data_IF_831852967910
#
_entry.id   IF_831852967910
#
_cell.length_a   1.000
_cell.length_b   1.000
_cell.length_c   1.000
_cell.angle_alpha   90.00
_cell.angle_beta   90.00
_cell.angle_gamma   90.00
#
_symmetry.space_group_name_H-M   'P 1'
#
loop_
_entity.id
_entity.type
_entity.pdbx_description
1 polymer ?
#
# COMPACT_ATOMS: atom_id res chain seq x y z
N UNK A 1 -28.18 -2.84 13.18
CA UNK A 1 -26.87 -3.25 13.05
C UNK A 1 -25.94 -2.08 12.28
N UNK A 2 -25.26 -2.00 12.36
CA UNK A 2 -24.67 -1.19 11.66
C UNK A 2 -23.24 -1.92 10.55
N UNK A 3 -24.00 -1.76 9.52
CA UNK A 3 -23.28 -2.84 8.39
C UNK A 3 -21.40 -2.67 8.96
N UNK A 4 -20.34 -3.52 9.44
CA UNK A 4 -19.05 -3.28 9.07
C UNK A 4 -18.96 -2.73 8.26
N UNK A 5 -18.05 -1.86 8.41
CA UNK A 5 -16.98 -1.06 6.77
C UNK A 5 -16.58 -2.71 5.97
N UNK A 6 -16.60 -1.98 4.38
CA UNK A 6 -16.10 -2.89 3.84
C UNK A 6 -14.80 -2.50 3.38
N UNK A 7 -13.47 -3.24 3.52
CA UNK A 7 -12.20 -3.20 3.43
C UNK A 7 -11.50 -3.73 1.64
N UNK A 8 -11.48 -3.11 0.70
CA UNK A 8 -10.93 -4.00 -0.54
C UNK A 8 -9.22 -3.63 -0.46
N UNK A 9 -8.26 -4.98 0.02
CA UNK A 9 -7.03 -4.93 -0.75
C UNK A 9 -6.56 -5.47 -1.95
N UNK A 10 -5.87 -4.61 -2.41
CA UNK A 10 -5.12 -4.84 -3.69
C UNK A 10 -4.07 -5.26 -3.70
N UNK A 11 -3.96 -6.49 -4.09
CA UNK A 11 -2.36 -7.17 -4.51
C UNK A 11 -1.95 -7.16 -5.75
N UNK A 12 -0.97 -6.17 -6.56
CA UNK A 12 -0.41 -6.64 -7.84
C UNK A 12 0.80 -7.78 -7.50
N UNK A 13 0.67 -8.39 -8.90
CA UNK A 13 1.33 -9.94 -8.66
C UNK A 13 1.73 -9.99 -10.15
N UNK A 14 2.95 -10.73 -9.63
CA UNK A 14 4.07 -10.52 -11.13
C UNK A 14 5.38 -10.93 -10.72
N UNK A 15 5.56 -12.29 -11.00
CA UNK A 15 6.83 -13.15 -10.67
C UNK A 15 7.40 -13.28 -9.34
N UNK A 16 5.87 -13.89 -8.48
CA UNK A 16 5.99 -14.01 -6.84
C UNK A 16 5.58 -14.97 -6.69
N UNK A 17 5.63 -16.31 -7.53
CA UNK A 17 5.48 -17.21 -7.38
C UNK A 17 5.85 -18.16 -5.89
N UNK A 18 7.11 -17.86 -5.66
CA UNK A 18 7.95 -18.18 -3.83
C UNK A 18 6.67 -17.61 -2.68
N UNK A 19 5.99 -16.45 -3.42
CA UNK A 19 5.79 -15.86 -1.72
C UNK A 19 4.10 -15.38 -1.85
N UNK A 20 3.49 -15.19 -2.84
CA UNK A 20 2.34 -15.31 -3.29
C UNK A 20 1.07 -15.67 -2.13
N UNK A 21 2.09 -17.19 -1.92
CA UNK A 21 0.65 -17.71 -1.35
C UNK A 21 0.57 -17.71 0.40
N UNK A 22 1.82 -17.46 0.79
CA UNK A 22 1.73 -16.69 2.44
C UNK A 22 1.50 -15.31 2.22
N UNK A 23 1.65 -13.72 1.18
CA UNK A 23 0.85 -13.22 1.25
C UNK A 23 -0.65 -13.23 0.95
N UNK A 24 -1.13 -14.04 0.16
CA UNK A 24 -2.73 -14.26 0.18
C UNK A 24 -3.42 -14.81 1.78
N UNK A 25 -2.40 -15.89 2.26
CA UNK A 25 -3.12 -16.42 3.09
C UNK A 25 -3.17 -15.30 4.49
N UNK A 26 -1.91 -14.28 4.73
CA UNK A 26 -1.98 -13.29 5.73
C UNK A 26 -3.49 -12.40 5.50
N UNK A 27 -4.11 -12.31 4.50
CA UNK A 27 -4.99 -11.29 3.97
C UNK A 27 -6.31 -12.74 4.29
N UNK A 28 -6.20 -13.98 4.05
CA UNK A 28 -7.28 -14.98 4.69
C UNK A 28 -7.43 -14.83 6.47
N UNK A 29 -6.31 -14.12 6.84
CA UNK A 29 -6.24 -14.63 8.35
C UNK A 29 -6.45 -13.54 8.99
N UNK A 30 -6.52 -12.05 8.34
CA UNK A 30 -7.12 -11.19 9.08
C UNK A 30 -8.06 -11.13 10.37
N UNK A 31 -8.30 -10.51 10.86
CA UNK A 31 -9.37 -10.20 12.42
C UNK A 31 -9.88 -9.94 11.67
N UNK A 32 -10.39 -8.82 10.96
CA UNK A 32 -11.08 -7.87 10.22
C UNK A 32 -11.68 -8.42 9.16
N UNK A 33 -13.23 -8.95 8.85
CA UNK A 33 -13.71 -10.72 7.91
C UNK A 33 -14.18 -9.69 6.92
N UNK A 34 -14.97 -8.44 6.88
CA UNK A 34 -15.55 -7.86 5.60
C UNK A 34 -14.09 -7.04 4.84
N UNK A 35 -13.62 -8.14 4.36
CA UNK A 35 -12.47 -7.58 3.37
C UNK A 35 -13.13 -8.47 2.08
N UNK A 36 -12.78 -7.56 0.78
CA UNK A 36 -12.14 -8.09 -0.49
C UNK A 36 -10.40 -7.84 -0.93
N UNK A 37 -9.98 -9.27 -1.35
CA UNK A 37 -8.86 -9.49 -1.68
C UNK A 37 -8.63 -9.57 -3.20
N UNK A 38 -8.49 -8.45 -3.92
CA UNK A 38 -8.31 -8.51 -5.53
C UNK A 38 -6.89 -8.69 -6.01
N UNK A 39 -6.55 -9.49 -6.48
CA UNK A 39 -5.60 -10.34 -7.14
C UNK A 39 -5.12 -10.26 -8.28
N UNK A 40 -4.47 -8.80 -9.23
CA UNK A 40 -4.01 -8.28 -10.32
C UNK A 40 -2.79 -9.17 -10.48
N UNK A 41 -3.51 -10.23 -11.42
CA UNK A 41 -2.02 -11.13 -12.23
C UNK A 41 -1.61 -10.19 -13.68
N UNK A 42 -0.72 -9.33 -13.59
CA UNK A 42 0.10 -8.69 -14.43
C UNK A 42 0.83 -9.48 -15.45
N UNK A 43 0.34 -10.57 -15.91
CA UNK A 43 0.33 -11.25 -16.88
C UNK A 43 1.75 -12.54 -16.58
N UNK A 44 1.99 -12.67 -15.32
CA UNK A 44 3.28 -13.72 -14.59
C UNK A 44 2.93 -14.78 -14.92
N UNK A 45 4.45 -15.12 -16.03
CA UNK A 45 5.01 -16.31 -16.32
C UNK A 45 5.21 -17.04 -15.92
N UNK A 46 5.35 -17.60 -14.59
CA UNK A 46 6.07 -18.41 -13.20
C UNK A 46 4.86 -19.16 -12.81
N UNK A 47 3.61 -19.03 -12.94
CA UNK A 47 3.11 -19.90 -12.35
C UNK A 47 1.97 -18.79 -11.30
N UNK A 48 2.68 -17.81 -11.00
CA UNK A 48 1.90 -17.08 -9.58
C UNK A 48 0.36 -16.88 -9.97
N UNK A 49 -0.07 -16.46 -10.71
CA UNK A 49 -1.53 -16.56 -11.27
C UNK A 49 -2.08 -17.90 -10.89
N UNK A 50 -1.90 -19.11 -11.47
CA UNK A 50 -2.54 -20.43 -11.01
C UNK A 50 -2.71 -20.51 -9.44
N UNK A 51 -1.78 -19.89 -8.68
CA UNK A 51 -1.57 -20.22 -7.18
C UNK A 51 -3.05 -18.98 -7.14
N UNK A 52 -2.79 -18.40 -7.11
CA UNK A 52 -4.59 -17.01 -6.92
C UNK A 52 -5.51 -17.78 -7.50
N UNK A 53 -5.44 -18.14 -8.66
CA UNK A 53 -6.66 -18.92 -8.94
C UNK A 53 -7.17 -20.22 -7.87
N UNK A 54 -5.94 -21.15 -7.84
CA UNK A 54 -6.35 -21.86 -6.29
C UNK A 54 -6.69 -21.83 -5.08
N UNK A 55 -6.21 -20.05 -4.76
CA UNK A 55 -6.88 -19.43 -3.45
C UNK A 55 -8.08 -19.06 -3.75
N UNK A 56 -8.33 -18.82 -4.91
CA UNK A 56 -9.80 -18.02 -5.01
C UNK A 56 -11.03 -18.81 -4.69
N UNK A 57 -10.58 -20.35 -5.24
CA UNK A 57 -11.02 -21.53 -4.72
C UNK A 57 -11.82 -21.67 -3.23
N UNK A 58 -11.20 -21.00 -2.65
CA UNK A 58 -10.88 -21.85 -1.14
C UNK A 58 -11.58 -20.47 -0.46
N UNK A 59 -11.33 -19.24 -0.49
CA UNK A 59 -12.09 -18.50 0.12
C UNK A 59 -12.31 -17.25 -1.03
N UNK A 60 -14.33 -16.92 -0.57
CA UNK A 60 -14.85 -16.19 -1.79
C UNK A 60 -14.69 -14.91 -1.42
N UNK A 61 -14.06 -14.00 -1.16
CA UNK A 61 -13.58 -13.06 -0.56
C UNK A 61 -12.40 -12.45 -1.77
N UNK A 62 -12.20 -13.23 -2.42
CA UNK A 62 -10.27 -13.04 -2.91
C UNK A 62 -11.55 -12.75 -4.43
N UNK A 63 -11.24 -12.57 -5.24
CA UNK A 63 -11.41 -12.08 -6.74
C UNK A 63 -10.11 -12.00 -7.45
N UNK A 64 -9.84 -12.61 -8.75
CA UNK A 64 -8.54 -12.72 -9.71
C UNK A 64 -8.98 -11.93 -10.91
N UNK A 65 -7.97 -11.09 -11.32
CA UNK A 65 -7.72 -10.50 -12.35
C UNK A 65 -6.48 -10.73 -13.54
N UNK A 66 -6.93 -11.61 -14.13
CA UNK A 66 -5.22 -11.64 -15.52
C UNK A 66 -5.44 -11.07 -16.22
N UNK A 67 -4.18 -9.89 -16.63
CA UNK A 67 -3.79 -8.80 -16.92
C UNK A 67 -2.73 -9.32 -18.26
N UNK A 68 -2.74 -8.57 -19.01
CA UNK A 68 -1.70 -8.22 -20.07
C UNK A 68 -0.44 -7.32 -19.26
N UNK A 69 0.79 -8.11 -18.99
CA UNK A 69 1.42 -7.18 -18.02
C UNK A 69 1.63 -6.01 -18.61
N UNK A 70 2.13 -4.79 -17.87
CA UNK A 70 1.71 -3.37 -18.09
C UNK A 70 2.54 -2.77 -17.03
N UNK A 71 2.63 -3.26 -15.70
CA UNK A 71 3.36 -2.81 -14.46
C UNK A 71 3.01 -2.23 -13.59
N UNK A 72 3.20 -2.50 -12.39
CA UNK A 72 2.75 -2.15 -10.91
C UNK A 72 1.58 -1.14 -11.04
N UNK A 73 2.21 -0.25 -11.64
CA UNK A 73 1.11 0.97 -11.31
C UNK A 73 -0.24 0.43 -12.15
N UNK A 74 -0.49 0.06 -13.39
CA UNK A 74 -1.50 -0.36 -14.06
C UNK A 74 -2.42 -1.70 -13.13
N UNK A 75 -1.65 -2.43 -12.88
CA UNK A 75 -2.36 -3.43 -11.81
C UNK A 75 -3.20 -2.38 -10.48
N UNK A 76 -2.43 -2.05 -10.11
CA UNK A 76 -2.67 -0.86 -8.70
C UNK A 76 -4.24 -0.29 -9.15
N UNK A 77 -3.97 -0.05 -10.51
CA UNK A 77 -5.02 1.25 -11.14
C UNK A 77 -6.43 0.36 -11.89
N UNK A 78 -5.84 -1.02 -11.94
CA UNK A 78 -7.11 -2.02 -12.58
C UNK A 78 -7.67 -2.19 -11.13
N UNK A 79 -7.09 -2.44 -9.96
CA UNK A 79 -7.58 -2.89 -8.65
C UNK A 79 -8.23 -1.94 -7.79
N UNK A 80 -7.89 -0.29 -8.15
CA UNK A 80 -8.79 0.59 -7.61
C UNK A 80 -9.60 0.71 -8.47
N UNK A 81 -10.11 0.74 -9.56
CA UNK A 81 -11.30 0.57 -10.65
C UNK A 81 -12.73 -0.54 -10.04
N UNK A 82 -11.68 -2.01 -10.05
CA UNK A 82 -12.59 -2.89 -9.32
C UNK A 82 -12.65 -3.23 -7.48
N UNK A 83 -12.43 -2.13 -7.17
CA UNK A 83 -12.80 -2.20 -5.55
C UNK A 83 -13.86 -1.66 -5.49
N UNK A 84 -14.79 -2.43 -4.26
CA UNK A 84 -15.85 -1.58 -3.95
C UNK A 84 -16.08 -1.51 -2.36
N UNK A 85 -15.08 -1.75 -1.41
CA UNK A 85 -14.81 -1.29 -0.45
C UNK A 85 -15.27 0.15 -0.11
N UNK A 86 -15.51 0.65 1.10
CA UNK A 86 -15.13 1.35 1.87
C UNK A 86 -14.10 2.49 1.77
N UNK A 87 -13.04 1.35 1.83
CA UNK A 87 -11.90 1.70 2.44
C UNK A 87 -11.09 0.85 1.37
N UNK A 88 -9.45 1.67 0.89
CA UNK A 88 -8.84 0.58 0.13
C UNK A 88 -7.37 0.48 0.87
N UNK A 89 -6.86 -0.74 0.93
CA UNK A 89 -5.64 -0.94 0.89
C UNK A 89 -4.67 -1.55 0.70
N UNK A 90 -3.20 -1.38 0.15
CA UNK A 90 -2.62 -1.98 -0.93
C UNK A 90 -1.27 -3.18 -0.09
N UNK A 91 -1.38 -4.07 -0.68
CA UNK A 91 -0.07 -5.30 -0.41
C UNK A 91 1.09 -5.50 -1.74
N UNK A 92 1.97 -6.03 -1.45
CA UNK A 92 2.91 -6.16 -2.51
C UNK A 92 2.78 -7.72 -2.15
N UNK A 93 2.60 -8.47 -3.21
CA UNK A 93 2.64 -9.75 -3.46
C UNK A 93 3.55 -10.62 -3.04
N UNK A 94 5.04 -10.35 -2.47
CA UNK A 94 5.77 -10.49 -1.97
C UNK A 94 6.12 -10.46 -0.27
N UNK A 95 4.97 -9.66 0.30
CA UNK A 95 4.88 -8.79 1.62
C UNK A 95 3.91 -9.77 2.10
N UNK A 96 4.11 -9.57 3.55
CA UNK A 96 2.75 -10.18 4.51
C UNK A 96 1.86 -8.87 5.11
N UNK A 97 0.84 -9.30 5.69
CA UNK A 97 0.39 -8.17 6.60
C UNK A 97 0.30 -8.86 8.31
N UNK A 98 0.26 -8.72 9.12
CA UNK A 98 -0.21 -8.80 10.65
C UNK A 98 -1.90 -9.24 10.41
N UNK A 99 -1.80 -10.63 11.49
CA UNK A 99 -3.87 -10.79 11.25
C UNK A 99 -4.42 -9.65 12.06
N UNK A 100 -4.33 -8.38 12.76
CA UNK A 100 -5.07 -7.67 13.35
C UNK A 100 -4.32 -5.95 12.38
N UNK A 101 -3.56 -5.82 11.14
CA UNK A 101 -3.31 -5.01 10.39
C UNK A 101 -4.44 -4.11 9.93
N UNK A 102 -5.60 -4.64 9.66
CA UNK A 102 -6.38 -3.77 8.92
C UNK A 102 -7.40 -3.08 10.00
N UNK A 103 -7.91 -4.12 10.92
CA UNK A 103 -8.97 -3.96 12.05
C UNK A 103 -8.13 -2.93 12.80
N UNK A 104 -7.12 -2.88 13.07
CA UNK A 104 -6.06 -2.04 13.73
C UNK A 104 -5.96 -0.40 12.89
N UNK A 105 -6.10 -0.60 11.91
CA UNK A 105 -5.71 0.57 10.79
C UNK A 105 -7.40 1.65 10.88
N UNK A 106 -8.39 0.57 11.00
CA UNK A 106 -9.54 1.11 10.82
C UNK A 106 -10.02 1.75 11.98
N UNK A 107 -9.83 1.21 13.44
CA UNK A 107 -9.59 1.61 14.18
C UNK A 107 -8.92 2.72 14.58
N UNK A 108 -7.72 2.78 14.05
CA UNK A 108 -7.18 4.42 14.32
C UNK A 108 -7.78 5.61 13.42
N UNK A 109 -8.43 4.89 12.26
CA UNK A 109 -9.38 6.25 11.55
C UNK A 109 -10.60 6.75 12.23
N UNK A 110 -11.10 5.49 12.80
CA UNK A 110 -12.68 6.13 13.75
C UNK A 110 -12.38 6.60 14.87
N UNK A 111 -10.74 6.71 15.59
CA UNK A 111 -10.52 7.26 16.81
C UNK A 111 -10.02 8.84 16.54
N UNK A 112 -9.75 8.78 15.78
CA UNK A 112 -8.65 10.13 15.01
C UNK A 112 -9.82 11.05 14.05
N UNK A 113 -10.95 10.37 13.46
CA UNK A 113 -11.55 11.03 11.99
C UNK A 113 -10.40 10.97 11.69
N UNK A 114 -9.54 9.98 10.73
CA UNK A 114 -8.77 10.29 9.63
C UNK A 114 -8.92 9.39 8.77
N UNK A 115 -8.53 10.05 7.71
CA UNK A 115 -8.89 9.59 6.31
C UNK A 115 -8.07 8.49 5.76
N UNK A 116 -6.69 8.61 5.91
CA UNK A 116 -5.29 7.79 5.76
C UNK A 116 -4.80 7.37 7.21
N UNK A 117 -4.53 6.22 7.13
CA UNK A 117 -3.73 5.35 9.00
C UNK A 117 -2.82 5.03 8.06
N UNK A 118 -1.71 4.83 8.79
CA UNK A 118 -0.36 4.14 7.99
C UNK A 118 -0.13 3.25 9.90
N UNK A 119 0.59 2.06 9.80
CA UNK A 119 1.56 1.44 10.78
C UNK A 119 2.91 1.50 10.37
N UNK A 120 3.76 0.89 11.42
CA UNK A 120 5.17 0.74 10.86
C UNK A 120 5.39 -0.84 10.39
N UNK A 121 5.78 -0.98 9.82
CA UNK A 121 6.56 -2.12 9.34
C UNK A 121 8.25 -2.76 9.59
N UNK A 122 8.14 -4.31 9.72
CA UNK A 122 9.61 -5.22 9.63
C UNK A 122 9.94 -5.27 8.51
N UNK A 123 11.00 -5.69 8.36
CA UNK A 123 12.18 -6.40 7.24
C UNK A 123 13.51 -5.97 7.38
N UNK A 124 14.04 -7.15 7.18
CA UNK A 124 15.77 -6.91 7.31
C UNK A 124 16.17 -5.73 7.00
N UNK A 125 15.97 -4.52 6.31
CA UNK A 125 16.41 -3.16 6.10
C UNK A 125 15.43 -2.28 6.96
N UNK A 126 14.84 -2.58 8.00
CA UNK A 126 14.30 -1.88 8.66
C UNK A 126 15.24 -0.97 9.37
N UNK A 127 14.41 0.46 9.08
CA UNK A 127 15.32 1.18 9.69
C UNK A 127 15.94 0.85 11.33
N UNK A 128 17.00 1.73 11.70
CA UNK A 128 17.36 1.41 13.30
C UNK A 128 15.94 1.62 13.99
N UNK A 129 15.45 1.09 15.02
CA UNK A 129 14.83 1.57 15.87
C UNK A 129 14.45 3.17 15.80
N UNK A 130 12.78 3.33 15.00
CA UNK A 130 12.80 4.83 15.06
C UNK A 130 13.13 5.03 16.86
N UNK A 131 13.48 6.28 17.37
CA UNK A 131 13.69 6.83 18.46
C UNK A 131 11.73 7.21 18.96
N UNK A 132 10.95 6.86 18.00
CA UNK A 132 9.53 7.05 18.87
C UNK A 132 9.53 5.49 19.75
N UNK A 133 8.60 6.03 20.87
CA UNK A 133 8.32 4.94 21.28
C UNK A 133 7.46 3.73 20.58
N UNK A 134 7.03 2.36 20.61
CA UNK A 134 6.25 1.58 20.17
C UNK A 134 4.91 1.69 20.66
N UNK A 135 4.13 1.68 19.60
CA UNK A 135 2.63 2.67 19.76
C UNK A 135 2.61 4.03 20.40
N UNK A 136 3.40 4.54 19.88
CA UNK A 136 3.47 6.16 19.71
C UNK A 136 2.64 6.93 18.64
N UNK A 137 1.41 7.55 18.64
CA UNK A 137 0.65 7.85 17.43
C UNK A 137 0.80 9.53 17.60
N UNK A 138 0.84 9.78 15.69
CA UNK A 138 0.73 10.84 15.63
C UNK A 138 -0.23 11.64 14.82
N UNK A 139 -1.27 12.55 14.45
CA UNK A 139 -2.18 12.95 13.69
C UNK A 139 -1.52 14.51 13.07
N UNK A 140 -1.58 14.11 11.81
CA UNK A 140 -1.54 15.95 11.48
C UNK A 140 -2.21 15.79 9.88
N UNK A 141 -2.72 17.00 9.70
CA UNK A 141 -2.94 16.81 7.87
C UNK A 141 -2.45 16.70 7.20
N UNK A 142 -3.01 16.21 5.92
CA UNK A 142 -2.42 16.09 5.33
C UNK A 142 -1.39 17.09 4.13
N UNK A 143 -1.13 18.41 3.67
CA UNK A 143 -0.76 19.41 4.00
C UNK A 143 0.59 18.75 4.76
N UNK A 144 0.64 18.86 5.67
CA UNK A 144 2.04 18.82 7.06
C UNK A 144 2.29 17.08 6.77
N UNK A 145 1.88 16.44 6.72
CA UNK A 145 2.67 14.91 5.91
C UNK A 145 3.23 15.07 4.71
N UNK A 146 2.79 15.89 3.62
CA UNK A 146 3.40 15.81 2.81
C UNK A 146 4.98 16.84 2.99
N UNK A 147 4.79 18.05 3.69
CA UNK A 147 6.23 18.43 4.22
C UNK A 147 6.59 18.06 4.68
N UNK A 148 6.35 16.77 5.70
CA UNK A 148 7.25 16.43 6.50
C UNK A 148 7.64 14.97 5.68
N UNK A 149 7.07 14.11 4.57
CA UNK A 149 7.98 13.14 3.15
C UNK A 149 9.17 13.95 2.95
N UNK A 150 9.07 15.67 2.68
CA UNK A 150 9.91 16.32 1.81
C UNK A 150 11.01 15.78 2.58
N UNK A 151 10.88 15.98 4.10
CA UNK A 151 12.33 16.06 5.27
C UNK A 151 12.48 14.72 5.72
N UNK A 152 11.88 13.29 4.80
CA UNK A 152 12.18 12.03 4.87
C UNK A 152 13.98 11.80 4.92
N UNK A 153 14.69 12.63 4.19
CA UNK A 153 16.00 12.76 3.55
C UNK A 153 16.83 12.96 4.46
N UNK A 154 16.04 14.14 5.87
CA UNK A 154 16.75 14.66 6.72
C UNK A 154 16.71 13.67 8.09
N UNK A 155 15.62 13.16 8.21
CA UNK A 155 15.61 12.65 9.42
C UNK A 155 13.36 11.30 9.62
N UNK A 156 13.13 11.73 9.24
CA UNK A 156 11.65 11.38 9.16
C UNK A 156 11.37 10.11 8.18
N UNK A 157 10.87 9.02 9.00
CA UNK A 157 10.65 7.89 8.42
C UNK A 157 8.80 7.62 8.53
N UNK A 158 8.03 8.57 8.91
CA UNK A 158 6.76 8.68 8.36
C UNK A 158 6.47 9.90 8.35
N UNK A 159 5.34 10.33 6.94
CA UNK A 159 4.79 9.38 6.43
C UNK A 159 5.76 8.64 5.25
N UNK A 160 5.61 7.30 5.49
CA UNK A 160 5.96 6.38 4.38
C UNK A 160 5.98 7.03 3.03
N UNK A 161 6.90 6.74 1.77
CA UNK A 161 6.20 6.45 0.62
C UNK A 161 5.97 5.69 0.00
N UNK A 162 5.75 4.47 0.97
CA UNK A 162 5.00 3.52 -0.03
C UNK A 162 3.28 3.23 0.60
N UNK A 163 2.71 2.53 -0.62
CA UNK A 163 1.29 2.53 -0.66
C UNK A 163 1.14 1.39 0.33
N UNK A 164 1.74 0.40 0.57
CA UNK A 164 1.73 -0.53 1.30
C UNK A 164 1.60 -0.13 2.80
N UNK A 165 1.62 -0.48 3.73
CA UNK A 165 1.41 -0.50 5.53
C UNK A 165 -0.03 0.88 5.95
N UNK A 166 -0.85 0.93 4.71
CA UNK A 166 -1.90 2.42 4.83
C UNK A 166 -3.03 1.57 4.60
N UNK A 167 -3.69 2.69 5.31
CA UNK A 167 -5.31 2.08 4.56
C UNK A 167 -6.05 3.43 4.27
N UNK A 168 -6.56 3.70 3.34
CA UNK A 168 -7.48 4.77 2.84
C UNK A 168 -9.02 4.61 2.76
N UNK A 169 -9.27 6.29 3.17
CA UNK A 169 -10.79 6.74 2.74
C UNK A 169 -11.35 5.88 0.94
N UNK A 170 -11.71 5.46 0.92
CA UNK A 170 -12.05 4.86 -0.53
C UNK A 170 -12.24 6.01 -1.10
N UNK A 171 -13.25 6.90 -0.91
CA UNK A 171 -13.47 8.47 -1.21
C UNK A 171 -12.33 9.41 -1.67
N UNK A 172 -11.29 9.58 -0.97
CA UNK A 172 -10.63 10.09 -1.04
C UNK A 172 -9.38 9.84 -2.21
N UNK A 173 -9.55 8.74 -2.12
CA UNK A 173 -8.56 8.35 -3.81
C UNK A 173 -9.28 7.51 -4.90
N UNK A 174 -10.47 7.22 -4.81
CA UNK A 174 -11.45 6.95 -6.33
C UNK A 174 -10.97 7.23 -7.41
N UNK A 175 -11.25 8.71 -7.23
CA UNK A 175 -10.71 9.48 -8.61
C UNK A 175 -9.24 9.41 -9.05
N UNK A 176 -7.96 8.91 -8.25
CA UNK A 176 -6.87 9.05 -8.50
C UNK A 176 -6.35 8.37 -9.17
N UNK A 177 -5.36 8.12 -9.79
CA UNK A 177 -4.71 7.12 -10.63
C UNK A 177 -3.07 6.93 -10.03
N UNK A 178 -2.37 6.13 -10.06
CA UNK A 178 -1.05 6.26 -10.49
C UNK A 178 -0.50 6.68 -11.57
N UNK A 179 0.53 6.67 -11.64
CA UNK A 179 1.10 7.20 -12.99
C UNK A 179 1.87 5.75 -13.89
N UNK A 180 1.75 5.52 -14.76
CA UNK A 180 1.81 4.60 -15.46
C UNK A 180 3.22 4.52 -16.19
N UNK A 181 3.86 3.77 -16.48
CA UNK A 181 5.64 3.48 -17.21
C UNK A 181 6.79 4.40 -16.48
N UNK A 182 6.42 4.81 -15.29
CA UNK A 182 7.40 5.47 -14.22
C UNK A 182 7.73 4.88 -13.09
N UNK A 183 8.82 4.71 -12.11
CA UNK A 183 9.27 4.02 -11.31
C UNK A 183 9.19 5.44 -9.91
N UNK A 184 8.66 4.84 -9.22
CA UNK A 184 8.62 5.80 -7.95
C UNK A 184 7.32 6.32 -8.07
N UNK A 185 6.23 6.61 -8.41
CA UNK A 185 4.83 6.43 -8.66
C UNK A 185 4.25 7.01 -7.52
N UNK A 186 4.00 5.88 -6.42
CA UNK A 186 3.69 5.73 -5.58
C UNK A 186 3.88 7.47 -4.66
N UNK A 187 5.06 7.90 -5.08
CA UNK A 187 5.03 8.98 -4.42
C UNK A 187 4.40 10.34 -4.86
N UNK A 188 4.38 10.23 -6.06
CA UNK A 188 2.94 11.57 -6.97
C UNK A 188 1.82 11.05 -6.10
N UNK A 189 1.40 9.99 -6.25
CA UNK A 189 -0.18 9.24 -5.90
C UNK A 189 -0.46 9.97 -5.00
N UNK A 190 0.69 9.43 -3.30
CA UNK A 190 0.29 9.78 -2.12
C UNK A 190 0.15 11.18 -1.88
N UNK A 191 0.56 12.22 -2.30
CA UNK A 191 0.73 13.49 -2.84
C UNK A 191 -0.16 14.15 -2.76
N UNK A 192 -0.87 13.62 -4.03
CA UNK A 192 -2.27 14.19 -4.40
C UNK A 192 -3.36 13.27 -3.47
N UNK A 193 -3.09 12.11 -2.43
CA UNK A 193 -4.22 11.83 -1.50
C UNK A 193 -4.39 12.51 -0.49
N UNK A 194 -3.23 13.23 0.08
CA UNK A 194 -2.39 14.35 1.22
C UNK A 194 -2.94 15.39 1.11
N UNK A 195 -2.59 16.14 -0.39
CA UNK A 195 -3.74 16.94 -0.56
C UNK A 195 -4.98 16.89 -0.56
N UNK A 196 -5.95 15.53 -0.62
CA UNK A 196 -7.24 15.27 -0.24
C UNK A 196 -7.48 15.65 0.57
N UNK A 197 -6.41 14.86 1.58
CA UNK A 197 -6.38 14.91 3.08
C UNK A 197 -6.64 15.59 4.44
N UNK A 198 -7.76 15.78 4.91
CA UNK A 198 -7.76 16.50 6.16
C UNK A 198 -7.15 16.33 7.64
N UNK A 199 -7.16 14.63 7.87
CA UNK A 199 -6.33 14.22 8.75
C UNK A 199 -5.79 12.76 8.45
N UNK A 200 -4.19 12.73 8.33
CA UNK A 200 -3.74 11.59 8.32
C UNK A 200 -3.37 11.28 10.03
N UNK A 201 -3.35 9.75 10.22
CA UNK A 201 -2.68 9.18 11.48
C UNK A 201 -1.69 8.40 11.26
N UNK A 202 -0.31 8.49 12.00
CA UNK A 202 0.45 7.08 12.53
C UNK A 202 0.50 6.81 13.62
N UNK A 203 0.75 5.16 13.73
CA UNK A 203 1.07 4.71 14.65
C UNK A 203 2.10 3.79 14.83
N UNK A 204 3.38 3.93 15.41
CA UNK A 204 4.53 3.27 15.75
C UNK A 204 4.02 1.45 15.61
N UNK A 205 3.22 0.70 15.81
CA UNK A 205 3.00 -0.61 15.53
C UNK A 205 3.32 -1.55 14.60
N UNK A 206 4.22 -2.28 14.29
CA UNK A 206 4.84 -2.88 13.02
C UNK A 206 3.70 -4.00 12.56
N UNK A 207 3.04 -3.53 11.95
CA UNK A 207 1.84 -4.67 11.19
C UNK A 207 2.08 -4.97 9.41
N UNK A 208 3.23 -4.68 8.78
CA UNK A 208 3.32 -5.15 7.61
C UNK A 208 4.57 -5.68 7.55
N UNK A 209 4.89 -6.70 7.38
CA UNK A 209 6.00 -7.63 7.30
C UNK A 209 6.50 -7.30 5.80
N UNK A 210 7.94 -6.72 5.76
CA UNK A 210 8.41 -6.65 4.04
C UNK A 210 9.39 -7.95 3.87
N UNK A 211 9.36 -8.68 2.99
CA UNK A 211 9.95 -9.32 2.61
C UNK A 211 11.59 -9.10 1.41
N UNK A 212 12.40 -9.63 2.32
CA UNK A 212 13.84 -8.88 0.86
C UNK A 212 14.35 -9.74 0.33
N UNK A 213 13.90 -9.59 -1.33
CA UNK A 213 14.48 -10.08 -2.57
C UNK A 213 15.90 -9.34 -2.77
N UNK A 214 16.93 -10.15 -3.05
CA UNK A 214 17.90 -9.79 -3.99
C UNK A 214 17.62 -9.54 -5.20
N UNK A 215 16.65 -9.78 -6.28
CA UNK A 215 16.04 -9.68 -7.43
C UNK A 215 15.06 -8.91 -7.06
N UNK A 216 15.36 -7.67 -5.97
CA UNK A 216 13.96 -6.62 -6.14
C UNK A 216 13.94 -5.21 -6.64
N UNK A 217 13.17 -4.92 -7.72
CA UNK A 217 13.29 -3.50 -8.60
C UNK A 217 13.93 -2.58 -8.12
N UNK A 218 13.91 -2.33 -6.39
CA UNK A 218 14.77 -1.41 -5.77
C UNK A 218 16.37 -1.64 -5.50
N UNK A 219 16.63 -2.96 -5.96
CA UNK A 219 18.14 -3.32 -5.93
C UNK A 219 18.91 -2.78 -7.08
N UNK A 220 18.29 -2.77 -8.21
CA UNK A 220 18.94 -2.33 -9.50
C UNK A 220 20.41 -1.18 -9.13
N UNK A 221 21.39 -0.75 -9.94
CA UNK A 221 22.38 0.18 -10.03
C UNK A 221 21.50 1.40 -10.96
N UNK A 222 22.25 2.34 -10.55
CA UNK A 222 21.47 3.60 -10.93
C UNK A 222 21.38 3.42 -12.38
N UNK A 223 20.38 3.40 -13.21
CA UNK A 223 19.59 3.55 -14.52
C UNK A 223 19.21 4.80 -14.67
N UNK A 224 18.75 5.01 -16.06
CA UNK A 224 17.97 6.50 -16.59
C UNK A 224 16.21 6.56 -16.14
N UNK A 225 15.93 5.45 -15.29
CA UNK A 225 14.72 5.49 -14.43
C UNK A 225 14.81 5.98 -13.54
N UNK A 226 16.49 5.70 -12.93
CA UNK A 226 16.29 6.71 -11.47
C UNK A 226 16.28 8.22 -11.92
N UNK A 227 16.11 8.54 -12.90
CA UNK A 227 15.64 10.04 -13.49
C UNK A 227 14.43 10.18 -13.32
N UNK A 228 13.38 9.47 -13.32
CA UNK A 228 11.84 9.74 -12.78
C UNK A 228 11.54 9.87 -11.87
N UNK A 229 12.60 10.14 -10.80
CA UNK A 229 11.88 10.79 -9.59
C UNK A 229 12.45 11.92 -9.53
N UNK A 230 13.10 12.55 -10.41
CA UNK A 230 13.34 14.18 -10.64
C UNK A 230 12.07 14.64 -11.19
N UNK A 231 11.38 13.96 -12.58
CA UNK A 231 10.22 14.22 -13.06
C UNK A 231 8.79 13.94 -11.75
N UNK A 232 8.85 13.05 -10.77
CA UNK A 232 8.12 13.23 -9.86
C UNK A 232 8.13 14.09 -8.84
N UNK A 233 9.21 14.44 -8.74
CA UNK A 233 9.59 15.66 -7.71
C UNK A 233 8.69 16.82 -8.13
N UNK A 234 9.01 17.08 -9.45
CA UNK A 234 8.64 18.24 -10.05
C UNK A 234 7.56 18.29 -10.12
N UNK A 235 6.40 17.53 -10.74
CA UNK A 235 4.83 16.97 -10.16
C UNK A 235 4.08 17.26 -8.99
N UNK A 236 5.08 16.75 -7.53
CA UNK A 236 4.89 16.80 -6.23
C UNK A 236 4.74 18.72 -5.98
N UNK A 237 5.93 19.57 -6.69
CA UNK A 237 6.08 20.61 -6.39
C UNK A 237 4.79 21.60 -6.77
N UNK A 238 4.20 21.31 -8.07
CA UNK A 238 3.41 21.92 -8.50
C UNK A 238 1.75 21.95 -7.37
N UNK A 239 2.05 20.35 -6.65
CA UNK A 239 0.47 20.57 -5.70
C UNK A 239 0.78 21.30 -4.55
N UNK A 240 2.13 21.86 -4.51
CA UNK A 240 2.10 22.63 -2.92
C UNK A 240 2.18 24.08 -3.03
N UNK A 241 2.04 24.93 -4.39
CA UNK A 241 1.60 25.89 -4.54
C UNK A 241 -0.06 25.95 -4.41
#
# INVERSE_FOLDING_TARGET
MKQEAKISVIVPVYGVKRYISDCIRSLCDQTWKNLEILLIDDGSKDGSGKICDEWAKKDSRIRVFHVENGGQSRARNIGMKEASGDYIGFVDGDDAAAPEMYEHLYGLMQKYDAQIAECNFEGRKSPEPDQMQEQAVVTMSGKAAIRKQLDYYTNSRFPSTSLWSKLFEASLIKDLRLPEGCVHEEYEFLCRAFCNCQTYVYENTRLYHRTLRTDSTTAEAFSERALDKMKVFALRSSYLE
#
